data_IF_956301843898
#
_entry.id   IF_956301843898
#
_cell.length_a   1.000
_cell.length_b   1.000
_cell.length_c   1.000
_cell.angle_alpha   90.00
_cell.angle_beta   90.00
_cell.angle_gamma   90.00
#
_symmetry.space_group_name_H-M   'P 1'
#
loop_
_entity.id
_entity.type
_entity.pdbx_description
1 polymer ?
#
# COMPACT_ATOMS: atom_id res chain seq x y z
N UNK A 1 -11.48 16.20 -10.82
CA UNK A 1 -12.48 15.05 -11.47
C UNK A 1 -11.61 14.63 -13.13
N UNK A 2 -10.32 14.19 -13.39
CA UNK A 2 -10.64 13.60 -14.87
C UNK A 2 -11.52 13.07 -15.35
N UNK A 3 -12.14 13.60 -16.10
CA UNK A 3 -13.50 12.34 -16.89
C UNK A 3 -11.87 12.13 -18.25
N UNK A 4 -11.91 10.63 -17.52
CA UNK A 4 -11.13 9.58 -18.57
C UNK A 4 -12.19 9.18 -19.78
N UNK A 5 -12.15 9.97 -20.65
CA UNK A 5 -12.78 9.39 -22.34
C UNK A 5 -12.79 7.86 -22.16
N UNK A 6 -13.71 7.00 -21.65
CA UNK A 6 -13.85 5.61 -21.26
C UNK A 6 -14.07 5.32 -23.17
N UNK A 7 -13.23 5.03 -23.85
CA UNK A 7 -12.99 3.95 -24.56
C UNK A 7 -13.24 2.73 -24.21
N UNK A 8 -14.28 2.30 -25.12
CA UNK A 8 -14.94 0.76 -24.73
C UNK A 8 -13.71 -0.06 -24.94
N UNK A 9 -13.42 -1.23 -23.54
CA UNK A 9 -12.83 -1.56 -23.71
C UNK A 9 -13.24 -2.95 -24.01
N UNK A 10 -12.99 -3.62 -25.68
CA UNK A 10 -13.44 -5.05 -25.70
C UNK A 10 -12.57 -6.14 -25.36
N UNK A 11 -13.07 -6.87 -24.89
CA UNK A 11 -12.50 -8.37 -23.86
C UNK A 11 -13.29 -9.27 -25.04
N UNK A 12 -12.08 -10.02 -25.23
CA UNK A 12 -12.59 -11.27 -26.47
C UNK A 12 -12.89 -12.55 -25.16
N UNK A 13 -13.89 -13.22 -26.09
CA UNK A 13 -13.70 -14.65 -24.94
C UNK A 13 -12.43 -15.04 -24.74
N UNK A 14 -11.66 -15.21 -25.23
CA UNK A 14 -10.44 -15.94 -25.10
C UNK A 14 -9.62 -15.16 -24.37
N UNK A 15 -9.79 -14.15 -24.29
CA UNK A 15 -8.44 -13.09 -23.54
C UNK A 15 -8.38 -13.65 -22.34
N UNK A 16 -7.68 -13.52 -22.08
CA UNK A 16 -7.43 -13.65 -19.97
C UNK A 16 -7.10 -11.94 -19.43
N UNK A 17 -7.61 -12.41 -18.48
CA UNK A 17 -8.17 -11.53 -17.33
C UNK A 17 -7.72 -11.64 -15.92
N UNK A 18 -7.17 -10.94 -14.99
CA UNK A 18 -7.03 -10.91 -13.96
C UNK A 18 -7.63 -10.24 -12.99
N UNK A 19 -8.23 -11.37 -12.31
CA UNK A 19 -9.34 -10.94 -10.95
C UNK A 19 -8.71 -10.79 -9.82
N UNK A 20 -9.26 -9.80 -9.04
CA UNK A 20 -8.59 -9.20 -7.65
C UNK A 20 -10.10 -9.23 -6.89
N UNK A 21 -10.54 -10.00 -6.11
CA UNK A 21 -11.59 -9.82 -4.88
C UNK A 21 -10.99 -9.43 -4.02
N UNK A 22 -11.31 -8.22 -3.84
CA UNK A 22 -11.08 -7.80 -2.15
C UNK A 22 -12.79 -7.06 -1.14
N UNK A 23 -12.83 -8.00 -0.73
CA UNK A 23 -14.10 -7.91 -0.02
C UNK A 23 -15.40 -7.84 -0.97
N UNK A 24 -16.11 -6.54 -0.90
CA UNK A 24 -17.40 -6.11 -1.31
C UNK A 24 -16.33 -5.36 -2.87
N UNK A 25 -15.12 -5.07 -3.29
CA UNK A 25 -14.36 -4.81 -4.63
C UNK A 25 -14.09 -5.80 -5.38
N UNK A 26 -15.02 -5.93 -6.42
CA UNK A 26 -13.57 -7.16 -7.50
C UNK A 26 -13.23 -6.49 -8.75
N UNK A 27 -11.81 -6.23 -8.73
CA UNK A 27 -11.15 -5.59 -9.19
C UNK A 27 -10.77 -6.60 -10.92
N UNK A 28 -10.69 -6.20 -12.25
CA UNK A 28 -10.91 -6.86 -13.43
C UNK A 28 -9.40 -6.27 -14.03
N UNK A 29 -8.66 -6.44 -14.23
CA UNK A 29 -7.54 -6.19 -15.54
C UNK A 29 -7.55 -6.38 -16.15
N UNK A 30 -7.35 -6.53 -17.56
CA UNK A 30 -7.23 -6.78 -19.11
C UNK A 30 -6.01 -5.92 -19.45
N UNK A 31 -5.29 -6.97 -20.48
CA UNK A 31 -4.09 -6.64 -20.91
C UNK A 31 -3.70 -6.97 -21.96
N UNK A 32 -3.72 -6.46 -23.44
CA UNK A 32 -3.51 -6.91 -24.60
C UNK A 32 -2.17 -8.02 -24.42
N UNK A 33 -1.24 -7.04 -24.01
CA UNK A 33 0.33 -7.81 -23.42
C UNK A 33 0.55 -8.29 -21.98
N UNK A 34 0.14 -9.94 -21.84
CA UNK A 34 0.64 -9.84 -20.77
C UNK A 34 2.03 -10.51 -20.61
N UNK A 35 3.03 -9.57 -20.29
CA UNK A 35 4.59 -10.52 -19.77
C UNK A 35 4.11 -11.37 -18.75
N UNK A 36 4.21 -13.20 -19.87
CA UNK A 36 4.37 -14.45 -18.78
C UNK A 36 5.44 -14.66 -18.23
N UNK A 37 6.93 -14.14 -18.90
CA UNK A 37 7.81 -14.71 -18.58
C UNK A 37 8.87 -13.29 -17.66
N UNK A 38 8.94 -14.44 -16.36
CA UNK A 38 9.97 -13.42 -15.76
C UNK A 38 11.13 -13.98 -16.51
N UNK A 39 11.95 -12.86 -17.07
CA UNK A 39 13.26 -13.03 -17.70
C UNK A 39 14.33 -12.83 -16.56
N UNK A 40 13.67 -12.15 -15.50
CA UNK A 40 15.07 -12.24 -14.15
C UNK A 40 14.73 -13.24 -12.90
N UNK A 41 15.52 -13.62 -12.38
CA UNK A 41 15.61 -14.32 -11.04
C UNK A 41 16.37 -13.42 -9.95
N UNK A 42 15.53 -12.90 -8.84
CA UNK A 42 16.31 -11.94 -7.58
C UNK A 42 17.00 -13.38 -7.05
N UNK A 43 18.27 -12.73 -6.80
CA UNK A 43 19.30 -13.40 -6.44
C UNK A 43 19.33 -13.29 -4.72
N UNK A 44 19.18 -11.88 -4.46
CA UNK A 44 19.73 -11.26 -3.40
C UNK A 44 19.23 -9.77 -3.11
N UNK A 45 19.06 -8.56 -2.27
CA UNK A 45 18.46 -7.12 -2.28
C UNK A 45 19.38 -6.56 -3.50
N UNK A 46 20.75 -6.89 -3.98
CA UNK A 46 21.45 -5.84 -5.02
C UNK A 46 21.72 -7.12 -6.44
N UNK A 47 21.25 -7.66 -6.52
CA UNK A 47 21.30 -8.93 -8.06
C UNK A 47 20.34 -9.45 -8.24
N UNK A 48 20.31 -9.83 -9.51
CA UNK A 48 19.72 -10.41 -10.17
C UNK A 48 20.31 -11.51 -11.30
N UNK A 49 19.83 -12.77 -11.84
CA UNK A 49 20.26 -13.21 -12.75
C UNK A 49 18.90 -12.93 -13.97
N UNK A 50 20.04 -12.46 -15.13
CA UNK A 50 18.56 -12.52 -16.13
C UNK A 50 18.76 -14.14 -16.76
N UNK A 51 17.43 -14.29 -16.92
CA UNK A 51 17.32 -15.79 -17.40
C UNK A 51 17.39 -15.69 -18.97
N UNK A 52 17.44 -15.30 -19.70
CA UNK A 52 17.96 -15.68 -20.88
C UNK A 52 19.14 -15.10 -21.41
N UNK A 53 19.87 -14.90 -20.53
CA UNK A 53 21.67 -14.47 -21.00
C UNK A 53 22.02 -15.20 -20.01
N UNK A 54 21.67 -15.90 -18.93
CA UNK A 54 22.92 -16.32 -17.37
C UNK A 54 23.41 -15.47 -16.39
N UNK A 55 23.62 -14.46 -16.95
CA UNK A 55 24.11 -12.77 -16.52
C UNK A 55 23.66 -12.76 -15.38
N UNK A 56 24.78 -12.21 -14.51
CA UNK A 56 24.38 -12.01 -12.90
C UNK A 56 24.69 -10.14 -13.30
N UNK A 57 23.64 -9.69 -13.20
CA UNK A 57 23.02 -7.89 -13.02
C UNK A 57 22.78 -7.37 -11.76
N UNK A 58 23.69 -6.25 -11.41
CA UNK A 58 22.95 -5.42 -10.32
C UNK A 58 21.70 -4.52 -10.65
N UNK A 59 20.56 -4.18 -9.43
CA UNK A 59 19.53 -3.88 -9.85
C UNK A 59 20.32 -2.14 -9.15
N UNK A 60 20.23 -0.94 -10.25
CA UNK A 60 20.11 0.24 -10.19
C UNK A 60 18.89 0.88 -9.12
N UNK A 61 19.72 0.84 -7.94
CA UNK A 61 19.19 1.31 -6.68
C UNK A 61 19.02 3.28 -6.82
N UNK A 62 18.09 3.63 -6.85
CA UNK A 62 17.14 4.88 -6.53
C UNK A 62 17.61 5.79 -5.23
N UNK A 63 18.46 6.46 -5.26
CA UNK A 63 18.99 7.29 -3.46
C UNK A 63 17.99 7.50 -2.94
N UNK A 64 16.90 7.68 -3.74
CA UNK A 64 15.66 8.20 -2.60
C UNK A 64 14.51 7.32 -3.14
N UNK A 65 13.78 6.68 -2.08
CA UNK A 65 12.81 5.97 -2.15
C UNK A 65 11.58 6.53 -3.18
N UNK A 66 11.43 7.80 -2.93
CA UNK A 66 10.26 8.47 -3.89
C UNK A 66 10.54 8.10 -5.51
N UNK A 67 12.06 8.25 -5.93
CA UNK A 67 12.49 8.11 -7.08
C UNK A 67 11.98 6.49 -7.60
N UNK A 68 11.53 5.62 -7.25
CA UNK A 68 11.69 4.26 -7.26
C UNK A 68 9.98 3.94 -7.70
N UNK A 69 9.55 4.28 -8.54
CA UNK A 69 8.54 4.46 -8.60
C UNK A 69 7.81 3.25 -8.79
N UNK A 70 8.39 2.17 -9.31
CA UNK A 70 7.73 0.52 -8.89
C UNK A 70 7.80 0.64 -8.27
N UNK A 71 8.39 0.94 -7.23
CA UNK A 71 8.40 -0.07 -5.79
C UNK A 71 7.00 1.16 -4.78
N UNK A 72 6.95 2.28 -5.59
CA UNK A 72 5.87 3.10 -5.26
C UNK A 72 4.60 2.70 -4.90
N UNK A 73 4.07 2.56 -6.58
CA UNK A 73 3.16 1.72 -7.35
C UNK A 73 3.20 0.33 -6.60
N UNK A 74 3.60 -0.81 -5.80
CA UNK A 74 3.79 -1.69 -5.51
C UNK A 74 3.30 -1.11 -3.96
N UNK A 75 3.77 -0.29 -3.27
CA UNK A 75 3.50 -0.12 -1.97
C UNK A 75 2.05 0.30 -1.99
N UNK A 76 1.64 1.37 -3.00
CA UNK A 76 -0.38 1.60 -2.91
C UNK A 76 -1.01 0.61 -3.67
N UNK A 77 -0.33 0.08 -4.06
CA UNK A 77 -1.16 -1.29 -4.67
C UNK A 77 -1.38 -2.14 -3.55
N UNK A 78 -0.29 -2.64 -2.87
CA UNK A 78 -0.95 -3.65 -1.38
C UNK A 78 -1.54 -2.61 -0.32
N UNK A 79 -1.16 -1.62 -0.21
CA UNK A 79 -2.44 -0.53 0.55
C UNK A 79 -3.58 -0.57 0.33
N UNK A 80 -3.72 -0.15 -1.13
CA UNK A 80 -5.16 -0.43 -1.59
C UNK A 80 -5.95 -1.82 -1.25
N UNK A 81 -5.57 -2.97 -1.43
CA UNK A 81 -6.10 -4.12 -1.37
C UNK A 81 -5.97 -4.18 0.31
N UNK A 82 -5.23 -4.12 0.87
CA UNK A 82 -5.46 -4.00 2.52
C UNK A 82 -6.79 -2.84 3.13
N UNK A 83 -6.15 -1.83 2.57
CA UNK A 83 -8.18 -1.30 2.91
C UNK A 83 -9.11 -1.68 2.24
N UNK A 84 -9.20 -2.10 1.01
CA UNK A 84 -10.18 -2.83 0.47
C UNK A 84 -10.68 -4.38 1.13
N UNK A 85 -10.05 -5.14 1.47
CA UNK A 85 -9.89 -6.24 2.27
C UNK A 85 -10.27 -6.34 3.50
N UNK A 86 -10.33 -5.25 4.47
CA UNK A 86 -10.47 -4.90 5.81
C UNK A 86 -11.73 -3.64 6.02
N UNK A 87 -11.46 -3.04 5.18
CA UNK A 87 -12.37 -2.10 5.36
C UNK A 87 -13.66 -1.82 3.92
N UNK A 88 -15.05 -1.67 4.55
CA UNK A 88 -16.14 -1.55 3.62
C UNK A 88 -16.69 -0.14 3.71
N UNK A 89 -16.78 0.50 4.69
CA UNK A 89 -17.18 2.02 4.96
C UNK A 89 -18.57 1.69 5.69
N UNK A 90 -18.04 1.06 6.89
CA UNK A 90 -19.19 1.01 7.92
C UNK A 90 -19.47 1.98 8.50
N UNK A 91 -20.42 2.43 9.67
CA UNK A 91 -20.51 3.55 10.19
C UNK A 91 -19.38 3.53 11.34
N UNK A 92 -18.86 2.24 11.81
CA UNK A 92 -18.00 2.07 13.10
C UNK A 92 -16.65 2.45 12.29
N UNK A 93 -16.69 2.86 10.97
CA UNK A 93 -15.03 2.44 10.55
C UNK A 93 -14.55 3.86 10.28
N UNK A 94 -13.68 4.05 11.46
CA UNK A 94 -13.25 5.58 11.27
C UNK A 94 -11.91 5.83 10.28
N UNK A 95 -11.74 7.34 10.02
CA UNK A 95 -10.83 7.61 9.34
C UNK A 95 -9.71 8.76 10.51
N UNK A 96 -8.71 8.47 11.09
CA UNK A 96 -8.37 9.19 12.28
C UNK A 96 -7.17 9.80 11.85
N UNK A 97 -7.17 11.20 12.20
CA UNK A 97 -5.43 12.19 12.02
C UNK A 97 -4.70 12.60 13.08
N UNK A 98 -3.67 11.74 13.80
CA UNK A 98 -3.45 11.94 14.75
C UNK A 98 -2.22 13.03 14.72
N UNK A 99 -2.51 14.12 15.66
CA UNK A 99 -0.92 15.24 15.20
C UNK A 99 -0.82 15.58 16.98
N UNK A 100 0.60 16.15 16.65
CA UNK A 100 1.04 16.78 18.02
C UNK A 100 0.66 18.07 18.14
N UNK A 101 0.58 18.54 19.18
CA UNK A 101 0.45 20.53 19.18
C UNK A 101 1.94 21.26 19.17
N UNK A 102 2.95 20.33 19.33
CA UNK A 102 4.22 20.69 18.95
C UNK A 102 4.88 19.96 17.80
N UNK A 103 5.88 20.30 17.04
CA UNK A 103 6.62 20.14 15.86
C UNK A 103 6.85 18.76 16.29
N UNK A 104 6.23 17.53 15.71
CA UNK A 104 7.10 16.27 16.42
C UNK A 104 8.29 16.03 15.30
N UNK A 105 8.98 15.51 15.23
CA UNK A 105 10.61 15.23 14.36
C UNK A 105 11.32 14.21 14.99
N UNK A 106 10.51 13.32 16.15
CA UNK A 106 11.24 11.85 16.44
C UNK A 106 9.94 10.89 16.20
N UNK A 107 10.26 10.24 15.48
CA UNK A 107 9.33 8.70 14.71
C UNK A 107 9.63 7.69 15.50
N UNK A 108 10.38 7.84 16.33
CA UNK A 108 10.40 6.59 17.48
C UNK A 108 9.87 6.96 18.20
N UNK A 109 9.83 8.24 19.06
CA UNK A 109 8.71 8.72 20.03
C UNK A 109 7.15 8.45 19.36
N UNK A 110 6.77 8.81 18.41
CA UNK A 110 5.76 8.96 17.64
C UNK A 110 5.06 7.44 17.65
N UNK A 111 5.87 6.72 16.95
CA UNK A 111 5.69 5.06 17.19
C UNK A 111 5.10 4.58 18.23
N UNK A 112 6.00 5.00 19.65
CA UNK A 112 5.72 4.43 21.11
C UNK A 112 4.66 5.18 20.90
N UNK A 113 4.32 6.23 21.17
CA UNK A 113 2.96 7.19 21.93
C UNK A 113 2.05 6.50 21.18
N UNK A 114 1.77 6.29 19.52
CA UNK A 114 0.84 5.35 18.91
C UNK A 114 0.74 3.81 19.49
N UNK A 115 1.34 3.26 19.61
CA UNK A 115 1.34 1.87 20.61
C UNK A 115 0.60 2.04 21.95
N UNK A 116 1.00 3.12 22.81
CA UNK A 116 0.08 3.70 24.02
C UNK A 116 -1.22 3.97 23.83
N UNK A 117 -1.52 4.70 22.95
CA UNK A 117 -2.79 4.97 22.02
C UNK A 117 -3.59 4.05 22.06
N UNK A 118 -3.19 2.74 21.07
CA UNK A 118 -3.96 1.93 20.87
C UNK A 118 -4.55 0.82 21.66
N UNK A 119 -3.31 0.47 22.55
CA UNK A 119 -3.40 -0.19 23.99
C UNK A 119 -4.39 0.28 24.80
N UNK A 120 -4.52 1.93 25.12
CA UNK A 120 -5.23 2.22 25.72
C UNK A 120 -7.07 1.84 25.18
N UNK A 121 -6.79 1.92 23.90
CA UNK A 121 -8.00 1.64 23.08
C UNK A 121 -8.42 0.24 23.12
N UNK A 122 -7.91 -0.81 22.85
CA UNK A 122 -7.48 -2.16 23.45
C UNK A 122 -8.40 -2.64 24.61
N UNK A 123 -7.76 -1.85 25.52
CA UNK A 123 -8.06 -2.17 26.94
C UNK A 123 -9.74 -1.63 27.27
N UNK A 124 -9.95 -0.36 27.03
CA UNK A 124 -11.07 0.40 27.31
C UNK A 124 -12.51 -0.25 26.63
N UNK A 125 -11.97 -1.04 25.07
CA UNK A 125 -12.90 -1.52 24.60
C UNK A 125 -13.31 -2.96 24.50
N UNK A 126 -11.99 -3.75 25.13
CA UNK A 126 -12.11 -5.23 25.14
C UNK A 126 -13.19 -6.00 25.02
N UNK A 127 -14.33 -5.47 25.80
CA UNK A 127 -15.48 -6.07 26.28
C UNK A 127 -16.46 -6.00 24.88
N UNK A 128 -16.23 -5.08 24.17
CA UNK A 128 -17.15 -4.66 22.80
C UNK A 128 -16.79 -5.06 21.87
N UNK A 129 -15.60 -5.17 21.25
CA UNK A 129 -15.04 -5.57 20.10
C UNK A 129 -13.85 -5.72 19.97
N UNK A 130 -12.92 -6.40 18.83
CA UNK A 130 -12.05 -6.16 18.36
C UNK A 130 -11.47 -4.76 17.85
N UNK A 131 -10.31 -4.10 18.05
CA UNK A 131 -9.72 -2.99 17.41
C UNK A 131 -8.66 -3.57 16.49
N UNK A 132 -8.90 -3.40 15.11
CA UNK A 132 -7.78 -3.48 13.96
C UNK A 132 -8.00 -2.61 13.39
N UNK A 133 -6.92 -1.93 13.14
CA UNK A 133 -5.97 -0.67 12.18
C UNK A 133 -5.39 -0.55 11.50
N UNK A 134 -5.22 -0.11 10.57
CA UNK A 134 -4.12 0.48 9.62
C UNK A 134 -3.83 1.56 9.98
N UNK A 135 -2.26 2.16 10.31
CA UNK A 135 -1.63 3.12 9.96
C UNK A 135 -0.99 3.43 9.15
N UNK A 136 -0.31 4.75 8.94
CA UNK A 136 0.12 5.32 7.52
C UNK A 136 0.78 7.04 8.75
N UNK A 137 2.31 6.82 8.47
CA UNK A 137 3.46 7.99 9.03
C UNK A 137 3.71 8.75 7.96
N UNK A 138 3.11 10.39 7.82
CA UNK A 138 3.73 11.18 6.89
C UNK A 138 4.17 11.81 7.23
N UNK A 139 4.95 12.86 6.84
CA UNK A 139 6.22 14.26 6.91
C UNK A 139 5.13 15.42 6.71
N UNK A 140 5.12 16.74 7.07
CA UNK A 140 4.69 17.69 6.72
C UNK A 140 5.29 18.35 6.33
N UNK A 141 5.27 20.03 5.30
CA UNK A 141 5.82 20.30 4.75
C UNK A 141 6.77 21.07 5.76
N UNK A 142 6.86 21.21 7.19
CA UNK A 142 7.29 22.17 8.00
C UNK A 142 8.06 20.63 8.87
N UNK A 143 8.26 19.39 8.26
CA UNK A 143 9.49 18.34 8.86
C UNK A 143 8.68 17.83 10.09
N UNK A 144 7.60 18.25 10.39
CA UNK A 144 6.60 17.46 11.30
C UNK A 144 6.09 16.26 10.87
N UNK A 145 5.48 15.44 11.75
CA UNK A 145 5.37 14.00 11.47
C UNK A 145 3.76 13.92 12.06
N UNK A 146 2.44 13.29 11.25
CA UNK A 146 1.78 12.79 11.87
C UNK A 146 0.97 11.44 11.17
N UNK A 147 0.45 11.03 11.79
CA UNK A 147 -0.57 9.21 11.83
C UNK A 147 -1.39 9.50 11.04
N UNK A 148 -1.69 8.81 10.08
CA UNK A 148 -3.23 8.82 9.97
C UNK A 148 -3.77 7.32 10.04
N UNK A 149 -4.97 7.00 10.52
CA UNK A 149 -5.36 5.56 10.65
C UNK A 149 -6.69 5.67 10.43
N UNK A 150 -6.75 4.30 10.04
CA UNK A 150 -8.37 3.94 9.34
C UNK A 150 -8.23 2.86 10.70
N UNK A 151 -9.60 2.76 11.39
CA UNK A 151 -9.72 1.63 12.28
C UNK A 151 -11.35 1.33 12.23
#
# INVERSE_FOLDING_TARGET
MDKRNGDAVFIAPNDVVKVTTMNHVIEVQHMEKMNRKNNIKKLDKDRFVDLSTGEIREFEHSENRQENYNSLRQTFKKLRYLINNNFIGRPNELHITLTYKKNMTDTKKLYSDFQNFIDRLRYKYKKESSIDYLSVVEPQGRGAWHCHVLM
#
